data_IF_925250379290
#
_entry.id   IF_925250379290
#
_cell.length_a   1.000
_cell.length_b   1.000
_cell.length_c   1.000
_cell.angle_alpha   90.00
_cell.angle_beta   90.00
_cell.angle_gamma   90.00
#
_symmetry.space_group_name_H-M   'P 1'
#
loop_
_entity.id
_entity.type
_entity.pdbx_description
1 polymer ?
#
# COMPACT_ATOMS: atom_id res chain seq x y z
N UNK A 1 -17.84 10.70 12.83
CA UNK A 1 -17.90 9.96 11.65
C UNK A 1 -17.07 8.74 11.04
N UNK A 2 -17.36 7.92 10.90
CA UNK A 2 -16.34 7.10 10.07
C UNK A 2 -14.88 7.83 9.53
N UNK A 3 -14.29 7.36 8.84
CA UNK A 3 -12.61 8.18 8.51
C UNK A 3 -12.15 7.31 7.27
N UNK A 4 -12.48 7.34 6.32
CA UNK A 4 -11.40 6.94 5.31
C UNK A 4 -10.46 7.64 4.21
N UNK A 5 -9.35 7.27 4.57
CA UNK A 5 -8.30 7.64 3.62
C UNK A 5 -8.03 6.99 1.99
N UNK A 6 -8.28 7.14 1.04
CA UNK A 6 -8.39 6.07 0.01
C UNK A 6 -6.45 6.95 -0.81
N UNK A 7 -5.38 6.52 -0.70
CA UNK A 7 -3.90 7.19 -0.66
C UNK A 7 -2.94 6.29 -1.77
N UNK A 8 -3.41 7.05 -2.96
CA UNK A 8 -2.72 6.41 -4.13
C UNK A 8 -1.21 6.57 -4.53
N UNK A 9 -0.44 6.08 -4.58
CA UNK A 9 1.04 6.05 -5.06
C UNK A 9 1.68 6.67 -6.12
N UNK A 10 2.24 7.38 -6.17
CA UNK A 10 2.97 8.43 -7.66
C UNK A 10 1.41 8.41 -8.72
N UNK A 11 0.49 8.85 -8.15
CA UNK A 11 -0.65 9.42 -9.33
C UNK A 11 -0.63 11.15 -9.11
N UNK A 12 -0.82 11.23 -10.46
CA UNK A 12 0.06 12.85 -10.80
C UNK A 12 -1.56 13.47 -10.95
N UNK A 13 -1.60 14.88 -10.79
CA UNK A 13 -2.37 15.63 -10.76
C UNK A 13 -3.38 15.99 -11.45
N UNK A 14 -2.40 15.63 -12.87
CA UNK A 14 -3.25 16.04 -14.01
C UNK A 14 -3.69 14.51 -14.73
N UNK A 15 -4.16 13.53 -14.01
CA UNK A 15 -4.30 12.50 -14.29
C UNK A 15 -6.34 12.54 -14.48
N UNK A 16 -6.64 13.31 -13.19
CA UNK A 16 -7.47 12.95 -12.69
C UNK A 16 -8.72 14.42 -13.66
N UNK A 17 -9.68 13.59 -14.07
CA UNK A 17 -10.72 14.50 -14.74
C UNK A 17 -11.36 15.81 -14.35
N UNK A 18 -11.59 15.73 -12.47
CA UNK A 18 -11.52 16.75 -11.86
C UNK A 18 -10.84 17.80 -11.51
N UNK A 19 -9.63 17.82 -11.74
CA UNK A 19 -8.20 18.23 -11.95
C UNK A 19 -8.03 18.94 -13.17
N UNK A 20 -8.05 17.92 -14.29
CA UNK A 20 -7.62 18.16 -15.58
C UNK A 20 -9.00 17.51 -16.73
N UNK A 21 -9.54 18.46 -16.92
CA UNK A 21 -10.94 18.07 -18.01
C UNK A 21 -10.31 17.64 -19.36
N UNK A 22 -8.76 18.01 -19.98
CA UNK A 22 -8.32 17.18 -21.25
C UNK A 22 -7.54 15.62 -20.87
N UNK A 23 -7.77 15.19 -19.27
CA UNK A 23 -6.90 14.28 -19.19
C UNK A 23 -7.93 12.80 -19.97
N UNK A 24 -6.46 11.97 -20.35
CA UNK A 24 -6.75 11.23 -21.09
C UNK A 24 -7.51 9.76 -20.58
N UNK A 25 -7.54 9.74 -19.39
CA UNK A 25 -7.61 8.72 -18.14
C UNK A 25 -9.08 9.06 -17.65
N UNK A 26 -10.00 8.28 -17.78
CA UNK A 26 -11.26 8.08 -17.26
C UNK A 26 -11.06 8.09 -15.57
N UNK A 27 -11.83 8.84 -15.05
CA UNK A 27 -12.04 8.46 -13.52
C UNK A 27 -13.14 9.00 -12.75
N UNK A 28 -14.40 8.04 -13.26
CA UNK A 28 -16.07 9.12 -12.76
C UNK A 28 -15.97 8.58 -11.39
N UNK A 29 -15.41 7.69 -10.76
CA UNK A 29 -15.83 7.43 -8.88
C UNK A 29 -14.84 8.59 -8.77
N UNK A 30 -13.36 9.12 -8.67
CA UNK A 30 -12.89 10.01 -8.25
C UNK A 30 -14.14 11.41 -8.90
N UNK A 31 -13.92 11.53 -9.98
CA UNK A 31 -14.63 12.87 -9.97
C UNK A 31 -15.88 12.93 -9.43
N UNK A 32 -17.19 11.89 -9.12
CA UNK A 32 -18.12 11.91 -8.25
C UNK A 32 -17.59 12.25 -6.89
N UNK A 33 -16.86 11.42 -6.20
CA UNK A 33 -15.94 12.42 -5.07
C UNK A 33 -15.59 13.31 -4.85
N UNK A 34 -15.25 14.16 -5.76
CA UNK A 34 -14.89 15.19 -5.98
C UNK A 34 -15.68 16.12 -5.95
N UNK A 35 -16.99 16.40 -6.99
CA UNK A 35 -18.33 16.68 -6.91
C UNK A 35 -19.00 16.59 -6.27
N UNK A 36 -18.85 16.11 -4.98
CA UNK A 36 -19.99 15.41 -3.99
C UNK A 36 -19.40 16.02 -2.81
N UNK A 37 -18.16 16.53 -2.69
CA UNK A 37 -17.09 16.97 -1.96
C UNK A 37 -16.31 18.42 -1.90
N UNK A 38 -15.22 18.32 -1.31
CA UNK A 38 -14.30 19.41 -1.80
C UNK A 38 -13.31 19.03 -2.52
N UNK A 39 -13.10 20.05 -3.83
CA UNK A 39 -11.80 19.49 -3.89
C UNK A 39 -10.33 20.90 -3.68
N UNK A 40 -9.54 20.37 -3.25
CA UNK A 40 -8.38 21.13 -3.32
C UNK A 40 -7.32 21.66 -4.43
N UNK A 41 -7.97 23.04 -4.47
CA UNK A 41 -6.91 23.19 -5.65
C UNK A 41 -5.25 23.83 -5.69
N UNK A 42 -4.94 23.55 -4.02
CA UNK A 42 -3.76 24.06 -3.92
C UNK A 42 -3.00 22.64 -2.80
N UNK A 43 -3.61 21.67 -2.75
CA UNK A 43 -3.08 21.06 -1.96
C UNK A 43 -1.69 20.09 -2.48
N UNK A 44 -0.86 19.85 -1.20
CA UNK A 44 0.52 19.83 -1.36
C UNK A 44 0.76 18.61 -0.49
N UNK A 45 1.35 17.34 -1.38
CA UNK A 45 1.69 16.08 -0.39
C UNK A 45 3.41 16.65 -0.14
N UNK A 46 3.69 16.01 1.50
CA UNK A 46 4.65 16.91 1.90
C UNK A 46 6.00 15.97 1.15
N UNK A 47 5.92 15.21 0.56
CA UNK A 47 7.25 14.61 -0.60
C UNK A 47 6.35 13.90 -1.99
N UNK A 48 7.06 14.34 -2.78
CA UNK A 48 7.11 13.38 -4.13
C UNK A 48 7.35 12.00 -3.82
N UNK A 49 7.67 11.12 -2.62
CA UNK A 49 8.26 9.94 -2.64
C UNK A 49 7.72 9.09 -1.75
N UNK A 50 6.98 8.02 -1.79
CA UNK A 50 6.30 6.77 -0.76
C UNK A 50 6.43 7.11 0.91
N UNK A 51 7.47 6.35 0.98
CA UNK A 51 7.95 6.35 2.02
C UNK A 51 7.71 8.31 3.06
N UNK A 52 8.82 9.00 3.00
CA UNK A 52 8.68 10.49 3.06
C UNK A 52 7.08 10.63 3.40
N UNK A 53 6.15 10.95 2.05
CA UNK A 53 4.92 10.85 2.09
C UNK A 53 3.96 10.30 3.12
N UNK A 54 4.11 9.06 3.27
CA UNK A 54 3.22 8.23 4.20
C UNK A 54 3.77 8.49 5.45
N UNK A 55 4.62 8.90 5.98
CA UNK A 55 5.35 8.78 7.44
C UNK A 55 4.61 10.32 7.88
N UNK A 56 4.54 11.42 6.95
CA UNK A 56 4.00 12.94 7.18
C UNK A 56 2.48 12.78 7.13
N UNK A 57 2.02 11.86 6.39
CA UNK A 57 0.90 11.86 6.38
C UNK A 57 -0.02 11.08 7.65
N UNK A 58 0.87 10.11 8.67
CA UNK A 58 0.32 9.36 9.78
C UNK A 58 1.01 9.86 11.29
N UNK A 59 2.34 10.92 10.99
CA UNK A 59 2.88 11.78 11.97
C UNK A 59 2.54 12.85 12.54
N UNK A 60 1.87 13.81 11.16
CA UNK A 60 1.49 14.71 11.10
C UNK A 60 3.16 16.05 11.23
N UNK A 61 4.09 15.01 10.88
CA UNK A 61 5.43 15.76 10.58
C UNK A 61 5.97 15.26 9.75
N UNK A 62 7.12 16.14 8.93
CA UNK A 62 8.02 16.12 7.70
C UNK A 62 9.00 15.00 8.17
N UNK A 63 9.31 14.35 7.49
CA UNK A 63 10.58 13.19 6.88
C UNK A 63 11.61 13.75 7.22
N UNK A 64 12.31 14.67 6.59
CA UNK A 64 13.92 15.12 7.02
C UNK A 64 13.87 15.78 8.36
N UNK A 65 12.70 15.85 9.12
CA UNK A 65 13.01 16.13 11.05
C UNK A 65 13.83 15.33 11.45
N UNK A 66 13.50 13.85 10.90
CA UNK A 66 13.88 12.41 11.54
C UNK A 66 14.63 11.50 10.63
N UNK A 67 14.97 11.43 9.42
CA UNK A 67 15.40 10.86 8.53
C UNK A 67 15.13 11.35 7.02
N UNK A 68 15.93 10.61 6.30
CA UNK A 68 16.36 11.24 4.82
C UNK A 68 16.02 9.41 3.86
N UNK A 69 15.33 10.27 3.27
CA UNK A 69 15.62 8.77 1.81
C UNK A 69 14.04 7.78 1.89
N UNK A 70 14.46 6.86 1.29
CA UNK A 70 12.99 5.68 1.57
C UNK A 70 13.59 4.49 2.22
N UNK A 71 12.66 3.63 2.75
CA UNK A 71 12.90 2.37 3.86
C UNK A 71 13.30 0.81 2.26
N UNK A 72 14.21 1.07 2.63
CA UNK A 72 14.56 0.01 1.38
C UNK A 72 13.95 -1.65 1.50
N UNK A 73 14.48 -2.69 0.49
CA UNK A 73 13.98 -3.63 1.29
C UNK A 73 14.25 -4.42 2.30
N UNK A 74 13.97 -5.04 2.89
CA UNK A 74 13.37 -5.41 4.61
C UNK A 74 13.87 -4.64 5.63
N UNK A 75 14.17 -3.21 5.08
CA UNK A 75 14.01 -1.57 5.91
C UNK A 75 13.38 -2.00 7.13
N UNK A 76 14.56 -1.52 7.92
CA UNK A 76 13.52 -1.03 9.47
C UNK A 76 12.81 -0.11 9.70
N UNK A 77 12.09 0.01 10.61
CA UNK A 77 10.70 1.27 10.90
C UNK A 77 11.49 2.44 10.93
N UNK A 78 10.70 3.51 10.10
CA UNK A 78 11.36 4.81 10.50
C UNK A 78 10.28 5.60 11.29
N UNK A 79 9.19 4.93 12.14
CA UNK A 79 8.34 5.53 12.88
C UNK A 79 9.04 4.99 14.71
N UNK A 80 9.59 6.32 15.28
CA UNK A 80 10.26 5.86 16.63
C UNK A 80 8.80 5.72 17.53
N UNK A 81 9.35 4.61 18.50
CA UNK A 81 8.34 4.02 18.99
C UNK A 81 7.48 5.33 19.98
N UNK A 82 8.26 6.41 20.45
CA UNK A 82 7.71 7.69 21.15
C UNK A 82 6.63 8.32 20.13
N UNK A 83 6.51 8.11 18.86
CA UNK A 83 6.02 9.57 17.60
C UNK A 83 4.73 9.09 17.98
N UNK A 84 4.28 9.71 18.27
CA UNK A 84 2.63 9.41 17.93
C UNK A 84 2.04 9.95 17.05
N UNK A 85 1.25 9.07 15.96
CA UNK A 85 0.18 8.52 14.84
C UNK A 85 -0.85 8.42 14.94
N UNK A 86 -1.44 9.14 13.63
CA UNK A 86 -2.83 9.29 13.38
C UNK A 86 -3.81 8.35 13.98
N UNK A 87 -3.65 7.14 13.58
CA UNK A 87 -3.81 5.75 14.23
C UNK A 87 -4.21 5.81 15.88
N UNK A 88 -3.11 6.55 16.38
CA UNK A 88 -3.23 6.45 18.39
C UNK A 88 -3.78 6.99 18.27
N UNK A 89 -3.61 8.52 17.71
CA UNK A 89 -4.80 9.37 18.04
C UNK A 89 -6.12 9.34 18.36
N UNK A 90 -6.57 8.71 17.29
CA UNK A 90 -8.10 8.38 16.41
C UNK A 90 -8.22 7.13 17.53
N UNK A 91 -7.35 6.14 18.09
CA UNK A 91 -7.59 4.94 18.64
C UNK A 91 -8.41 5.39 20.02
N UNK A 92 -7.07 6.41 20.47
CA UNK A 92 -7.63 7.11 21.86
C UNK A 92 -8.47 7.99 22.08
N UNK A 93 -9.59 8.12 20.79
CA UNK A 93 -10.86 8.58 20.22
C UNK A 93 -12.26 7.84 20.14
N UNK A 94 -11.46 6.26 20.57
CA UNK A 94 -12.43 5.38 20.37
C UNK A 94 -12.60 4.95 18.86
N UNK A 95 -11.84 4.90 17.81
CA UNK A 95 -11.67 4.63 16.54
C UNK A 95 -11.39 3.02 16.51
N UNK A 96 -12.37 2.44 15.88
CA UNK A 96 -11.34 0.83 15.35
C UNK A 96 -10.38 1.43 14.05
N UNK A 97 -9.41 0.84 14.02
CA UNK A 97 -8.19 1.69 12.91
C UNK A 97 -7.89 0.12 12.27
N UNK A 98 -7.98 0.30 10.91
CA UNK A 98 -7.00 -0.72 10.29
C UNK A 98 -6.46 0.09 9.19
N UNK A 99 -5.45 -0.86 8.72
CA UNK A 99 -4.95 -0.30 7.40
C UNK A 99 -4.63 -1.63 6.37
N UNK A 100 -4.89 -1.31 4.93
CA UNK A 100 -5.36 -1.96 3.98
C UNK A 100 -4.02 -1.62 2.69
N UNK A 101 -2.95 -2.27 2.15
CA UNK A 101 -2.19 -2.49 0.76
C UNK A 101 -1.10 -1.89 1.40
N UNK A 102 -0.17 -1.06 0.63
CA UNK A 102 1.40 -1.04 0.79
C UNK A 102 1.53 0.03 2.26
N UNK A 103 2.53 -0.64 2.82
CA UNK A 103 2.97 -0.14 4.39
C UNK A 103 3.82 0.70 3.89
N UNK A 104 4.88 0.45 3.62
CA UNK A 104 6.08 1.37 3.07
C UNK A 104 6.96 2.01 4.21
N UNK A 105 6.77 1.98 5.43
CA UNK A 105 7.86 2.46 6.76
C UNK A 105 8.30 1.85 7.46
N UNK A 106 8.41 0.33 7.01
CA UNK A 106 9.35 -0.27 7.38
C UNK A 106 8.74 -1.57 8.47
N UNK A 107 9.65 -2.53 8.82
CA UNK A 107 9.27 -3.09 9.94
C UNK A 107 10.86 -3.53 10.62
N UNK A 108 10.74 -4.58 11.48
CA UNK A 108 11.73 -4.77 12.37
C UNK A 108 11.74 -6.63 11.93
N UNK A 109 12.55 -6.70 10.94
CA UNK A 109 13.02 -7.86 10.28
C UNK A 109 14.14 -8.78 11.14
N UNK A 110 14.56 -8.22 11.53
CA UNK A 110 16.14 -8.35 12.50
C UNK A 110 15.16 -9.47 13.52
N UNK A 111 14.57 -9.25 14.34
CA UNK A 111 13.71 -9.77 15.38
C UNK A 111 13.51 -11.17 14.94
N UNK A 112 13.49 -11.04 13.64
CA UNK A 112 12.71 -13.04 12.98
C UNK A 112 13.85 -13.49 12.28
N UNK A 113 14.95 -12.63 11.98
CA UNK A 113 16.40 -12.98 11.03
C UNK A 113 16.83 -14.10 11.91
N UNK A 114 17.19 -14.98 11.50
CA UNK A 114 18.15 -15.95 11.98
C UNK A 114 19.84 -15.62 12.26
N UNK A 115 20.58 -15.92 13.41
CA UNK A 115 21.67 -15.42 13.36
C UNK A 115 23.09 -15.58 12.60
N UNK A 116 22.47 -16.87 11.99
CA UNK A 116 23.47 -17.42 10.89
C UNK A 116 23.46 -17.10 10.02
N UNK A 117 22.24 -16.55 9.55
CA UNK A 117 21.81 -16.34 7.82
C UNK A 117 22.48 -15.03 7.04
N UNK A 118 23.27 -15.75 5.99
CA UNK A 118 24.45 -14.71 5.27
C UNK A 118 23.10 -14.11 3.89
N UNK A 119 23.69 -12.98 3.92
CA UNK A 119 23.00 -12.29 2.71
C UNK A 119 23.76 -12.87 1.26
N UNK A 120 23.07 -13.14 0.07
CA UNK A 120 23.20 -13.27 -1.26
C UNK A 120 23.27 -12.00 -1.92
N UNK A 121 24.39 -11.81 -2.74
CA UNK A 121 24.25 -10.42 -3.73
C UNK A 121 24.93 -9.77 -3.58
N UNK A 122 25.18 -8.37 -3.88
CA UNK A 122 25.79 -7.21 -3.68
C UNK A 122 25.19 -6.18 -3.95
N UNK A 123 25.56 -5.13 -3.31
CA UNK A 123 24.68 -3.52 -3.44
C UNK A 123 23.12 -3.36 -3.73
N UNK A 124 22.71 -2.85 -4.58
CA UNK A 124 21.40 -2.90 -4.43
C UNK A 124 20.78 -4.75 -4.88
N UNK A 125 21.17 -5.62 -5.09
CA UNK A 125 21.09 -7.07 -5.36
C UNK A 125 21.22 -7.58 -3.90
N UNK A 126 21.49 -7.19 -3.00
CA UNK A 126 22.37 -7.46 -1.49
C UNK A 126 20.48 -8.09 -1.30
N UNK A 127 20.52 -9.03 -0.61
CA UNK A 127 18.95 -9.83 -0.38
C UNK A 127 19.38 -11.16 0.71
N UNK A 128 18.24 -11.56 1.15
CA UNK A 128 18.38 -13.11 1.89
C UNK A 128 17.33 -13.77 1.35
N UNK A 129 17.54 -15.15 1.08
CA UNK A 129 16.77 -15.78 0.91
C UNK A 129 15.82 -16.43 2.07
N UNK A 130 14.28 -17.49 1.50
CA UNK A 130 13.69 -17.42 2.69
C UNK A 130 13.77 -18.40 3.72
N UNK A 131 14.69 -18.83 3.88
CA UNK A 131 15.34 -19.60 4.94
C UNK A 131 15.71 -18.77 5.88
N UNK A 132 16.53 -17.58 5.90
CA UNK A 132 17.06 -16.62 6.87
C UNK A 132 15.96 -16.38 7.84
N UNK A 133 15.07 -16.04 7.48
CA UNK A 133 13.90 -15.50 8.39
C UNK A 133 13.23 -16.91 9.02
N UNK A 134 12.59 -16.67 10.43
CA UNK A 134 11.89 -17.82 11.06
C UNK A 134 10.46 -16.74 10.76
N UNK A 135 9.41 -17.27 10.09
CA UNK A 135 7.97 -16.70 9.61
C UNK A 135 7.15 -17.07 10.39
N UNK A 136 7.06 -18.11 11.41
CA UNK A 136 6.43 -18.16 12.18
C UNK A 136 6.25 -17.31 13.76
N UNK A 137 7.29 -16.15 13.35
CA UNK A 137 7.31 -15.29 14.79
C UNK A 137 6.47 -14.22 14.28
N UNK A 138 5.73 -13.39 15.29
CA UNK A 138 5.09 -11.91 14.70
C UNK A 138 6.72 -11.24 14.28
N UNK A 139 6.17 -9.98 13.10
CA UNK A 139 7.16 -8.97 12.79
C UNK A 139 6.91 -7.99 13.66
N UNK A 140 7.73 -7.46 14.32
CA UNK A 140 7.58 -6.16 14.90
C UNK A 140 7.76 -4.88 14.28
N UNK A 141 7.21 -3.51 14.46
CA UNK A 141 7.48 -2.41 14.50
C UNK A 141 6.95 -2.17 13.29
N UNK A 142 5.74 -2.92 12.77
CA UNK A 142 4.83 -2.89 11.76
C UNK A 142 3.54 -1.88 12.35
N UNK A 143 2.55 -1.95 11.30
CA UNK A 143 1.25 -1.05 11.22
C UNK A 143 0.53 -1.57 12.96
N UNK A 144 0.69 -2.06 13.64
CA UNK A 144 0.13 -2.71 14.82
C UNK A 144 0.58 -1.84 15.81
N UNK A 145 2.39 -1.42 16.07
CA UNK A 145 3.09 -0.74 16.60
C UNK A 145 2.88 0.34 16.70
N UNK A 146 2.30 0.80 15.99
CA UNK A 146 1.81 2.48 14.93
C UNK A 146 0.26 2.92 15.50
N UNK A 147 -0.34 1.74 16.19
CA UNK A 147 -1.52 2.27 16.56
C UNK A 147 -2.91 1.77 15.62
N UNK A 148 -2.27 1.07 14.57
CA UNK A 148 -3.97 -0.29 13.79
C UNK A 148 -4.10 -1.30 14.61
N UNK A 149 -5.00 -1.59 14.84
CA UNK A 149 -6.03 -2.59 15.09
C UNK A 149 -5.54 -3.72 14.30
N UNK A 150 -5.75 -3.65 13.24
CA UNK A 150 -5.37 -4.77 12.08
C UNK A 150 -4.51 -3.92 10.66
N UNK A 151 -3.84 -4.53 10.44
CA UNK A 151 -3.24 -4.61 9.08
C UNK A 151 -3.50 -5.73 8.28
N UNK A 152 -3.77 -5.61 6.82
CA UNK A 152 -3.88 -6.46 5.63
C UNK A 152 -2.95 -5.83 4.12
N UNK A 153 -1.60 -6.09 4.00
CA UNK A 153 -0.96 -5.79 2.48
C UNK A 153 0.22 -7.05 2.35
N UNK A 154 0.95 -5.74 1.25
CA UNK A 154 2.22 -6.14 1.23
C UNK A 154 3.12 -5.21 1.81
N UNK A 155 4.86 -5.00 2.28
CA UNK A 155 5.63 -3.83 2.60
C UNK A 155 5.77 -2.71 1.31
N UNK A 156 6.06 -3.60 -0.02
CA UNK A 156 5.67 -2.74 -1.08
C UNK A 156 5.74 -3.47 -2.54
N UNK A 157 4.84 -3.47 -3.23
CA UNK A 157 5.04 -4.68 -4.44
C UNK A 157 6.16 -4.96 -5.47
N UNK A 158 6.79 -3.70 -5.39
CA UNK A 158 8.28 -4.14 -5.89
C UNK A 158 9.36 -4.66 -4.85
N UNK A 159 9.18 -4.69 -3.37
CA UNK A 159 9.84 -5.09 -2.76
C UNK A 159 9.70 -6.36 -2.09
N UNK A 160 11.16 -7.37 -1.46
CA UNK A 160 10.51 -8.35 -0.93
C UNK A 160 10.35 -8.11 0.72
N UNK A 161 9.61 -8.82 1.52
CA UNK A 161 9.01 -10.17 1.21
C UNK A 161 8.15 -9.84 0.29
N UNK A 162 7.53 -10.52 -0.80
CA UNK A 162 6.48 -10.93 -2.05
C UNK A 162 5.89 -12.17 -1.30
N UNK A 163 4.99 -11.23 -0.45
CA UNK A 163 3.61 -12.18 0.78
C UNK A 163 2.98 -11.36 1.14
N UNK A 164 1.86 -11.85 1.35
CA UNK A 164 0.78 -11.24 2.18
C UNK A 164 0.90 -10.91 4.00
N UNK A 165 1.16 -10.10 4.42
CA UNK A 165 1.29 -10.27 5.87
C UNK A 165 -0.50 -9.45 6.35
N UNK A 166 -0.87 -9.86 7.55
CA UNK A 166 -2.20 -9.57 8.14
C UNK A 166 -1.58 -9.51 9.43
N UNK A 167 -2.19 -8.72 9.99
CA UNK A 167 -1.32 -8.07 11.22
C UNK A 167 0.16 -7.85 11.31
N UNK A 168 1.17 -8.77 12.20
CA UNK A 168 2.13 -8.91 12.24
C UNK A 168 2.86 -10.39 11.58
N UNK A 169 1.18 -10.98 11.19
CA UNK A 169 2.27 -12.50 10.58
C UNK A 169 2.15 -12.62 9.05
N UNK A 170 2.81 -13.72 8.58
CA UNK A 170 3.03 -14.20 7.24
C UNK A 170 1.78 -15.35 7.30
N UNK A 171 0.62 -15.53 6.59
CA UNK A 171 -0.01 -16.69 6.48
C UNK A 171 0.45 -17.60 5.81
N UNK A 172 1.01 -17.51 4.67
CA UNK A 172 1.80 -18.23 3.82
C UNK A 172 3.35 -17.55 3.69
N UNK A 173 3.97 -18.81 4.18
CA UNK A 173 5.68 -18.57 4.69
C UNK A 173 6.37 -19.00 2.75
N UNK A 174 7.04 -17.61 2.92
CA UNK A 174 7.96 -17.28 1.55
C UNK A 174 8.63 -18.71 1.54
N UNK A 175 8.68 -19.24 0.47
CA UNK A 175 9.55 -20.57 0.10
C UNK A 175 10.25 -20.53 -1.09
N UNK A 176 10.27 -19.27 -1.99
CA UNK A 176 11.01 -19.21 -3.35
C UNK A 176 12.01 -18.04 -3.36
N UNK A 177 12.41 -17.63 -4.22
CA UNK A 177 12.54 -15.98 -4.20
C UNK A 177 12.18 -15.28 -5.59
N UNK A 178 11.81 -14.23 -5.73
CA UNK A 178 11.40 -13.40 -6.84
C UNK A 178 11.90 -13.97 -8.39
N UNK A 179 11.28 -14.30 -8.91
CA UNK A 179 11.46 -14.63 -10.23
C UNK A 179 10.16 -14.12 -11.21
N UNK A 180 10.68 -12.65 -11.95
CA UNK A 180 9.57 -11.75 -12.58
C UNK A 180 9.66 -12.97 -14.01
N UNK A 181 9.86 -13.96 -14.74
CA UNK A 181 10.05 -14.52 -15.83
C UNK A 181 8.57 -15.29 -15.34
N UNK A 182 8.16 -15.67 -14.54
CA UNK A 182 6.59 -15.92 -13.99
C UNK A 182 5.56 -15.34 -14.48
N UNK A 183 5.84 -14.09 -14.58
CA UNK A 183 4.77 -13.26 -15.28
C UNK A 183 4.84 -12.58 -16.68
N UNK A 184 4.04 -12.33 -17.40
CA UNK A 184 3.75 -11.99 -18.94
C UNK A 184 4.83 -10.67 -18.58
N UNK A 185 5.66 -10.40 -19.86
CA UNK A 185 6.51 -9.14 -20.02
C UNK A 185 4.96 -7.83 -19.87
N UNK A 186 5.29 -7.03 -18.94
CA UNK A 186 4.68 -5.86 -18.82
C UNK A 186 5.05 -4.62 -20.32
N UNK A 187 3.88 -4.32 -19.74
CA UNK A 187 3.46 -3.19 -21.56
C UNK A 187 4.61 -1.76 -21.50
N UNK A 188 4.57 -1.41 -20.10
CA UNK A 188 5.29 -0.29 -19.94
C UNK A 188 6.29 -0.09 -18.84
N UNK A 189 7.53 0.53 -18.86
CA UNK A 189 8.45 0.27 -18.06
C UNK A 189 9.21 -1.27 -18.06
N UNK A 190 9.56 -1.34 -16.43
CA UNK A 190 10.10 -2.74 -16.55
C UNK A 190 9.58 -3.48 -15.34
N UNK A 191 9.70 -4.82 -15.02
CA UNK A 191 9.29 -5.42 -13.44
C UNK A 191 10.02 -4.68 -12.20
N UNK A 192 11.15 -3.70 -12.57
CA UNK A 192 11.70 -3.29 -11.39
C UNK A 192 11.80 -3.87 -9.92
N UNK A 193 11.66 -5.31 -9.87
CA UNK A 193 11.46 -6.08 -8.69
C UNK A 193 12.80 -6.44 -8.32
N UNK A 194 12.78 -6.22 -7.38
CA UNK A 194 14.42 -6.60 -6.12
C UNK A 194 14.66 -8.17 -6.02
N UNK A 195 15.76 -8.43 -5.83
CA UNK A 195 15.28 -9.74 -5.60
C UNK A 195 15.23 -10.11 -3.77
N UNK A 196 14.59 -10.99 -3.69
CA UNK A 196 14.59 -11.54 -2.20
C UNK A 196 13.04 -12.71 -2.18
N UNK A 197 12.82 -12.77 -0.63
CA UNK A 197 11.69 -13.62 -0.80
C UNK A 197 10.55 -13.85 -1.45
N UNK A 198 9.57 -14.79 -1.77
CA UNK A 198 8.53 -14.45 -2.21
C UNK A 198 8.11 -15.55 -2.06
N UNK A 199 6.24 -16.06 -1.58
CA UNK A 199 5.60 -17.06 -1.74
C UNK A 199 5.36 -17.46 -3.62
N UNK A 200 5.58 -18.72 -3.49
CA UNK A 200 5.07 -19.14 -4.90
C UNK A 200 3.75 -19.21 -5.54
N UNK A 201 3.34 -18.60 -4.85
CA UNK A 201 1.57 -18.30 -5.09
C UNK A 201 1.75 -16.65 -5.47
N UNK A 202 2.27 -15.87 -5.31
CA UNK A 202 2.76 -14.40 -5.38
C UNK A 202 1.95 -14.28 -6.70
N UNK A 203 1.28 -13.46 -6.73
CA UNK A 203 0.96 -12.58 -7.86
C UNK A 203 0.81 -11.27 -7.80
N UNK A 204 1.36 -10.26 -8.59
CA UNK A 204 1.19 -8.62 -8.22
C UNK A 204 -0.35 -8.48 -8.73
N UNK A 205 -0.60 -8.97 -10.16
CA UNK A 205 -1.61 -8.72 -10.05
C UNK A 205 -3.19 -9.06 -9.45
N UNK A 206 -2.59 -9.63 -8.43
CA UNK A 206 -3.48 -9.73 -7.45
C UNK A 206 -3.76 -8.51 -6.54
N UNK A 207 -2.62 -7.98 -6.34
CA UNK A 207 -2.75 -6.66 -5.51
C UNK A 207 -3.85 -5.87 -5.21
N UNK A 208 -4.57 -5.24 -6.25
CA UNK A 208 -5.57 -4.26 -5.94
C UNK A 208 -6.87 -5.26 -6.17
N UNK A 209 -7.08 -6.64 -6.82
CA UNK A 209 -8.31 -7.15 -6.42
C UNK A 209 -8.22 -7.64 -5.02
N UNK A 210 -6.91 -8.05 -4.97
CA UNK A 210 -7.05 -8.59 -3.56
C UNK A 210 -7.08 -7.74 -1.59
N UNK A 211 -6.73 -7.01 -2.09
CA UNK A 211 -7.01 -5.48 -1.30
C UNK A 211 -7.85 -5.04 -1.60
N UNK A 212 -8.74 -4.24 -2.39
CA UNK A 212 -10.11 -3.76 -2.68
C UNK A 212 -10.94 -5.18 -2.03
N UNK A 213 -10.80 -6.13 -2.05
CA UNK A 213 -12.36 -6.56 -1.65
C UNK A 213 -11.92 -6.92 -0.01
N UNK A 214 -10.72 -6.81 0.41
CA UNK A 214 -10.26 -6.95 1.96
C UNK A 214 -11.47 -5.17 2.82
N UNK A 215 -10.68 -4.64 1.89
CA UNK A 215 -11.48 -2.93 1.87
C UNK A 215 -12.94 -3.41 2.17
N UNK A 216 -13.54 -3.57 1.10
CA UNK A 216 -15.05 -3.86 0.84
C UNK A 216 -15.61 -4.52 1.93
N UNK A 217 -14.95 -5.40 2.31
CA UNK A 217 -15.17 -6.80 3.42
C UNK A 217 -15.04 -6.14 4.78
N UNK A 218 -13.90 -5.32 5.20
CA UNK A 218 -14.00 -4.43 6.45
C UNK A 218 -14.81 -3.70 6.96
N UNK A 219 -15.21 -2.67 5.67
CA UNK A 219 -16.43 -1.99 5.61
C UNK A 219 -17.61 -2.48 5.88
N UNK A 220 -18.26 -3.20 5.17
CA UNK A 220 -19.28 -3.68 5.37
C UNK A 220 -19.56 -4.30 7.03
N UNK A 221 -18.47 -5.35 7.26
CA UNK A 221 -18.51 -5.42 8.76
C UNK A 221 -18.41 -4.63 9.90
N UNK A 222 -17.93 -3.37 9.49
CA UNK A 222 -18.36 -2.22 10.20
C UNK A 222 -19.89 -1.75 10.23
N UNK A 223 -20.57 -1.66 9.66
CA UNK A 223 -22.30 -1.66 9.02
C UNK A 223 -22.89 -1.60 10.69
N UNK A 224 -22.52 -2.33 11.60
CA UNK A 224 -23.17 -2.66 12.60
C UNK A 224 -22.61 -2.14 13.79
N UNK A 225 -21.20 -1.46 13.69
CA UNK A 225 -20.69 -1.22 14.98
C UNK A 225 -21.47 -0.09 15.46
N UNK A 226 -21.23 0.45 16.70
CA UNK A 226 -21.54 1.73 17.40
C UNK A 226 -20.19 2.46 17.40
N UNK A 227 -18.98 2.02 17.53
CA UNK A 227 -17.47 3.06 17.04
C UNK A 227 -17.68 2.88 16.12
N UNK A 228 -17.01 4.46 15.78
CA UNK A 228 -16.32 4.82 14.05
C UNK A 228 -14.82 4.03 13.79
N UNK A 229 -15.25 4.14 12.60
CA UNK A 229 -13.59 3.16 12.06
C UNK A 229 -12.86 4.23 11.52
N UNK A 230 -11.65 3.86 11.59
CA UNK A 230 -10.28 4.76 10.75
C UNK A 230 -10.04 3.80 10.02
N UNK A 231 -10.45 3.76 8.40
CA UNK A 231 -9.57 3.36 7.27
C UNK A 231 -8.38 3.62 6.65
N UNK A 232 -7.07 3.25 6.74
CA UNK A 232 -6.04 3.96 5.73
C UNK A 232 -5.71 2.97 4.48
N UNK A 233 -6.25 3.30 3.39
CA UNK A 233 -6.48 1.96 2.22
C UNK A 233 -4.94 2.87 0.92
N UNK A 234 -4.16 2.16 1.41
CA UNK A 234 -3.00 2.82 0.60
C UNK A 234 -2.87 1.69 -0.36
N UNK A 235 -2.80 2.29 -1.60
CA UNK A 235 -2.45 1.90 -3.00
C UNK A 235 -1.49 1.31 -3.32
N UNK A 236 -0.71 0.59 -4.08
CA UNK A 236 0.28 0.52 -4.55
C UNK A 236 0.05 1.34 -5.87
N UNK A 237 -0.66 1.62 -6.64
CA UNK A 237 -0.84 1.86 -8.31
C UNK A 237 -1.08 3.80 -7.65
N UNK A 238 -0.86 4.37 -8.97
CA UNK A 238 -0.16 3.60 -10.10
C UNK A 238 1.45 3.57 -10.17
N UNK A 239 2.11 3.76 -9.41
CA UNK A 239 3.31 3.47 -9.10
C UNK A 239 3.83 2.16 -9.83
N UNK A 240 5.10 1.75 -10.04
CA UNK A 240 5.46 0.32 -11.18
C UNK A 240 5.10 -0.21 -10.28
N UNK A 241 5.49 -1.60 -10.64
CA UNK A 241 5.31 -1.94 -12.18
C UNK A 241 3.98 -1.49 -12.49
N UNK A 242 3.87 -1.57 -13.81
CA UNK A 242 3.02 -0.90 -14.63
C UNK A 242 1.93 -2.05 -15.08
N UNK A 243 0.91 -2.91 -14.89
CA UNK A 243 0.22 -3.95 -14.27
C UNK A 243 -0.96 -3.53 -14.20
N UNK A 244 -2.00 -2.91 -15.31
CA UNK A 244 -3.11 -3.30 -15.23
C UNK A 244 -3.50 -4.10 -15.84
N UNK A 245 -4.83 -4.91 -14.82
CA UNK A 245 -5.54 -6.00 -15.25
C UNK A 245 -5.73 -6.27 -16.84
N UNK A 246 -6.18 -7.13 -17.36
CA UNK A 246 -6.24 -7.64 -18.97
C UNK A 246 -7.85 -6.76 -18.78
N UNK A 247 -8.64 -6.94 -17.95
CA UNK A 247 -10.11 -5.76 -18.21
C UNK A 247 -10.44 -4.29 -18.31
N UNK A 248 -8.71 -4.10 -17.86
CA UNK A 248 -8.87 -2.65 -17.82
C UNK A 248 -7.63 -1.95 -18.87
N UNK A 249 -7.01 -2.95 -19.56
CA UNK A 249 -6.32 -2.86 -20.87
C UNK A 249 -6.93 -2.33 -21.67
N UNK A 250 -6.34 -1.36 -22.35
CA UNK A 250 -6.72 -0.19 -23.70
C UNK A 250 -7.91 1.05 -22.97
N UNK A 251 -8.63 0.93 -21.60
CA UNK A 251 -9.23 1.68 -21.23
C UNK A 251 -8.84 3.14 -21.04
N UNK A 252 -7.99 3.28 -21.01
CA UNK A 252 -7.32 4.61 -20.99
C UNK A 252 -6.72 5.26 -22.58
N UNK A 253 -7.02 6.40 -22.81
CA UNK A 253 -5.87 6.86 -23.91
C UNK A 253 -4.39 7.13 -23.54
N UNK A 254 -3.95 6.95 -22.37
CA UNK A 254 -2.91 7.38 -21.69
C UNK A 254 -1.90 5.97 -21.83
N UNK A 255 -2.00 4.97 -22.38
CA UNK A 255 -1.32 3.48 -22.36
C UNK A 255 -1.36 3.05 -21.16
N UNK A 256 -0.79 2.52 -21.12
CA UNK A 256 -0.97 1.27 -19.66
C UNK A 256 -0.90 1.42 -18.35
N UNK A 257 -0.11 3.02 -18.38
CA UNK A 257 -0.19 3.15 -16.97
C UNK A 257 -1.49 4.15 -16.68
N UNK A 258 -2.09 4.95 -17.97
CA UNK A 258 -3.69 5.40 -17.44
C UNK A 258 -4.59 4.40 -17.05
N UNK A 259 -4.41 2.98 -18.02
CA UNK A 259 -5.07 1.68 -17.66
C UNK A 259 -5.07 1.25 -16.08
N UNK A 260 -3.90 1.24 -15.55
CA UNK A 260 -3.84 1.08 -14.10
C UNK A 260 -4.73 2.21 -13.25
N UNK A 261 -4.58 3.50 -13.81
CA UNK A 261 -5.41 4.30 -13.02
C UNK A 261 -6.60 3.94 -13.08
N UNK A 262 -6.77 3.45 -14.37
CA UNK A 262 -8.50 3.38 -14.49
C UNK A 262 -9.14 1.60 -13.64
N UNK A 263 -8.14 1.14 -12.85
CA UNK A 263 -8.30 0.44 -12.01
C UNK A 263 -8.35 0.68 -10.96
N UNK A 264 -7.38 1.74 -10.28
CA UNK A 264 -7.37 2.56 -9.17
C UNK A 264 -8.46 2.91 -9.11
N UNK A 265 -9.19 3.60 -10.19
CA UNK A 265 -10.43 4.58 -9.97
C UNK A 265 -11.69 3.62 -9.69
N UNK A 266 -11.27 2.44 -10.28
CA UNK A 266 -12.48 1.51 -9.88
C UNK A 266 -12.62 1.07 -8.37
N UNK A 267 -11.49 0.51 -8.33
CA UNK A 267 -11.51 -0.20 -7.03
C UNK A 267 -11.65 1.37 -6.00
N UNK A 268 -11.54 2.19 -5.80
CA UNK A 268 -12.10 3.47 -4.97
C UNK A 268 -13.18 4.04 -4.89
N UNK A 269 -14.07 3.20 -6.41
CA UNK A 269 -15.41 3.30 -6.16
C UNK A 269 -16.11 2.02 -5.56
N UNK A 270 -15.53 1.05 -5.67
CA UNK A 270 -15.94 -0.34 -4.99
C UNK A 270 -16.27 0.15 -3.54
N UNK A 271 -14.89 0.62 -3.00
CA UNK A 271 -14.60 1.02 -1.63
C UNK A 271 -16.04 2.30 -1.50
N UNK A 272 -16.46 3.54 -2.13
CA UNK A 272 -17.20 4.15 -1.86
C UNK A 272 -18.64 3.92 -1.73
N UNK A 273 -18.78 2.59 -2.89
CA UNK A 273 -19.79 2.32 -2.69
C UNK A 273 -20.49 1.26 -1.70
N UNK A 274 -19.25 0.65 -1.31
CA UNK A 274 -19.25 0.04 -0.06
C UNK A 274 -19.73 0.07 1.42
N UNK A 275 -19.52 1.71 1.34
CA UNK A 275 -19.69 2.66 2.75
C UNK A 275 -20.99 3.45 2.33
N UNK A 276 -21.44 3.82 1.01
CA UNK A 276 -22.55 4.47 0.96
C UNK A 276 -23.62 2.93 1.08
N UNK A 277 -23.79 1.59 1.21
CA UNK A 277 -24.65 0.47 1.43
C UNK A 277 -24.40 0.30 2.98
N UNK A 278 -23.55 0.77 3.93
CA UNK A 278 -23.49 0.31 5.32
C UNK A 278 -23.77 1.73 5.88
N UNK A 279 -24.19 2.54 5.42
CA UNK A 279 -25.13 3.61 6.09
C UNK A 279 -26.14 3.43 6.15
#
# INVERSE_FOLDING_TARGET
>A
PNILILYADDLGFGDLGCYHSKSKIPTPHLNRLAAEGIRFTDGHSSSGICTPSRYALLTGRHHWRDFHGIVNSLGGSVIKPERLTLPEMLKAKGYHTNAIGKWHLGWNWDAIRKQDAKPTGEGRKKTWGPEAFNWSKPIPDGPLAHGFDHYFGDTVINFPPYCWIEDDQVPRVPDTVMDSSKWKPIKEGNWECRPGPMTSDWDPYQNIPTTTKRGVEYIKSQANEQSPFFLYFAFPAPHAPIIPNDEFDGKSKAGPYGDLVVETDDACGRLLKALEESD
#
